data_IF_783984850941
#
_entry.id   IF_783984850941
#
_cell.length_a   1.000
_cell.length_b   1.000
_cell.length_c   1.000
_cell.angle_alpha   90.00
_cell.angle_beta   90.00
_cell.angle_gamma   90.00
#
_symmetry.space_group_name_H-M   'P 1'
#
loop_
_entity.id
_entity.type
_entity.pdbx_description
1 polymer ?
#
# COMPACT_ATOMS: atom_id res chain seq x y z
N UNK A 1 14.43 -0.57 -0.07
CA UNK A 1 13.68 -1.76 0.29
C UNK A 1 12.43 -1.09 -0.54
N UNK A 2 11.85 -2.11 -1.09
CA UNK A 2 10.39 -1.69 -2.23
C UNK A 2 9.64 -1.44 -1.55
N UNK A 3 8.81 -0.49 -2.00
CA UNK A 3 7.22 -0.28 -1.18
C UNK A 3 5.96 -0.63 -1.61
N UNK A 4 5.13 -0.90 -1.15
CA UNK A 4 4.14 -0.84 -1.01
C UNK A 4 2.72 0.24 -0.88
N UNK A 5 2.59 1.52 -1.50
CA UNK A 5 1.89 2.26 -1.31
C UNK A 5 0.07 2.15 -0.77
N UNK A 6 -0.57 2.36 -0.20
CA UNK A 6 -1.89 1.78 -0.12
C UNK A 6 -2.83 3.03 0.47
N UNK A 7 -4.03 2.76 0.08
CA UNK A 7 -5.02 3.35 0.94
C UNK A 7 -5.83 2.59 1.66
N UNK A 8 -6.42 1.95 2.75
CA UNK A 8 -7.35 1.58 3.13
C UNK A 8 -8.57 1.40 2.75
N UNK A 9 -9.38 2.35 1.68
CA UNK A 9 -10.64 2.16 0.92
C UNK A 9 -10.51 1.49 0.07
N UNK A 10 -8.83 0.72 -0.87
CA UNK A 10 -8.35 0.89 -2.03
C UNK A 10 -8.33 -0.80 -2.13
N UNK A 11 -9.10 -1.54 -2.62
CA UNK A 11 -8.80 -3.18 -2.80
C UNK A 11 -8.14 -3.19 -3.78
N UNK A 12 -7.24 -2.67 -4.53
CA UNK A 12 -6.60 -3.13 -5.41
C UNK A 12 -5.07 -3.24 -4.77
N UNK A 13 -5.05 -2.75 -3.96
CA UNK A 13 -3.75 -2.82 -3.46
C UNK A 13 -3.60 -3.86 -2.19
N UNK A 14 -4.73 -4.27 -2.23
CA UNK A 14 -4.48 -5.85 -1.21
C UNK A 14 -3.96 -6.89 -1.85
N UNK A 15 -4.10 -7.25 -2.80
CA UNK A 15 -3.90 -8.42 -4.29
C UNK A 15 -2.12 -8.09 -4.04
N UNK A 16 -1.72 -6.48 -4.09
CA UNK A 16 -0.29 -6.70 -4.75
C UNK A 16 0.57 -7.24 -3.06
N UNK A 17 -0.16 -6.55 -1.81
CA UNK A 17 0.29 -6.96 -0.70
C UNK A 17 0.57 -8.69 -0.53
N UNK A 18 -0.69 -9.42 -0.82
CA UNK A 18 -1.08 -10.43 -0.49
C UNK A 18 0.15 -11.51 -1.90
N UNK A 19 0.40 -10.80 -2.94
CA UNK A 19 1.60 -11.27 -3.84
C UNK A 19 2.64 -11.29 -3.18
N UNK A 20 3.30 -10.42 -3.18
CA UNK A 20 4.43 -10.21 -2.50
C UNK A 20 4.68 -11.10 -1.43
N UNK A 21 3.53 -11.23 -0.10
CA UNK A 21 3.90 -12.60 0.81
C UNK A 21 3.94 -13.40 0.31
N UNK A 22 3.58 -13.96 -0.47
CA UNK A 22 2.85 -15.53 -1.39
C UNK A 22 4.79 -15.83 -2.10
N UNK A 23 4.95 -14.46 -2.60
CA UNK A 23 6.44 -14.97 -3.19
C UNK A 23 7.52 -15.14 -2.66
N UNK A 24 7.74 -14.36 -1.30
CA UNK A 24 8.78 -14.14 -0.60
C UNK A 24 9.32 -12.87 -0.66
N UNK A 25 8.45 -12.07 -1.62
CA UNK A 25 9.29 -10.55 -1.75
C UNK A 25 9.47 -9.36 -0.72
N UNK A 26 10.76 -9.09 -0.09
CA UNK A 26 10.09 -8.01 0.84
C UNK A 26 9.81 -6.89 0.56
N UNK A 27 8.80 -5.93 0.65
CA UNK A 27 8.32 -4.90 0.71
C UNK A 27 7.89 -4.08 1.95
N UNK A 28 7.91 -3.30 2.04
CA UNK A 28 7.38 -2.41 3.35
C UNK A 28 6.06 -2.07 2.62
N UNK A 29 5.26 -2.19 3.35
CA UNK A 29 3.22 -1.66 3.03
C UNK A 29 2.96 -0.25 3.91
N UNK A 30 3.21 0.29 3.18
CA UNK A 30 2.97 2.57 3.45
C UNK A 30 1.82 2.27 3.20
N UNK A 31 1.13 3.12 5.00
CA UNK A 31 -0.67 3.60 4.32
C UNK A 31 0.00 4.88 3.49
N UNK A 32 -1.11 5.24 2.91
CA UNK A 32 -0.95 6.62 2.29
C UNK A 32 -2.33 7.15 1.86
N UNK A 33 -2.44 8.28 2.78
CA UNK A 33 -4.24 9.06 3.09
C UNK A 33 -3.95 10.69 2.42
N UNK A 34 -4.90 10.99 1.54
CA UNK A 34 -5.31 11.77 0.75
C UNK A 34 -6.08 12.86 1.38
N UNK A 35 -6.31 12.58 2.68
CA UNK A 35 -7.61 13.06 3.36
C UNK A 35 -6.56 14.24 4.36
N UNK A 36 -5.55 13.94 4.87
CA UNK A 36 -4.72 14.80 6.00
C UNK A 36 -4.35 15.74 5.43
N UNK A 37 -4.12 16.46 4.14
CA UNK A 37 -4.41 18.04 4.04
C UNK A 37 -4.89 18.13 2.71
N UNK A 38 -5.97 18.50 2.22
CA UNK A 38 -6.70 19.26 1.08
C UNK A 38 -5.90 20.58 1.44
N UNK A 39 -4.83 20.99 0.21
CA UNK A 39 -4.48 22.31 0.55
C UNK A 39 -5.60 23.38 -0.02
N UNK A 40 -6.24 23.93 1.41
CA UNK A 40 -6.94 24.81 1.63
C UNK A 40 -6.58 26.06 0.79
#
# INVERSE_FOLDING_TARGET
MAQILYSPPSPYSAKVRMAAHYVGIEADSVVVTTAADPRS
#
